data_IF_791526069742
#
_entry.id   IF_791526069742
#
_cell.length_a   1.000
_cell.length_b   1.000
_cell.length_c   1.000
_cell.angle_alpha   90.00
_cell.angle_beta   90.00
_cell.angle_gamma   90.00
#
_symmetry.space_group_name_H-M   'P 1'
#
loop_
_entity.id
_entity.type
_entity.pdbx_description
1 polymer ?
#
# COMPACT_ATOMS: atom_id res chain seq x y z
N UNK A 1 -1.08 -23.59 1.06
CA UNK A 1 -2.10 -24.69 0.00
C UNK A 1 -2.81 -24.73 1.00
N UNK A 2 -4.10 -25.05 0.30
CA UNK A 2 -5.55 -25.07 0.91
C UNK A 2 -6.07 -25.88 0.51
N UNK A 3 -6.75 -27.05 1.69
CA UNK A 3 -7.35 -28.23 1.18
C UNK A 3 -8.83 -27.94 1.16
N UNK A 4 -8.83 -28.60 0.25
CA UNK A 4 -10.75 -28.39 -0.24
C UNK A 4 -11.73 -29.62 0.05
N UNK A 5 -12.95 -29.88 -0.01
CA UNK A 5 -13.26 -31.13 -0.13
C UNK A 5 -14.13 -30.91 -1.03
N UNK A 6 -13.77 -31.73 -2.38
CA UNK A 6 -13.61 -31.65 -3.76
C UNK A 6 -15.02 -31.79 -4.02
N UNK A 7 -16.12 -32.19 -3.23
CA UNK A 7 -17.59 -32.78 -3.29
C UNK A 7 -18.39 -31.69 -3.24
N UNK A 8 -18.26 -30.61 -2.46
CA UNK A 8 -18.51 -29.29 -1.40
C UNK A 8 -18.28 -27.67 -2.13
N UNK A 9 -17.16 -27.70 -2.57
CA UNK A 9 -16.00 -26.64 -2.55
C UNK A 9 -17.30 -26.10 -3.95
N UNK A 10 -17.59 -24.69 -3.66
CA UNK A 10 -18.64 -24.04 -4.71
C UNK A 10 -16.99 -23.02 -4.87
N UNK A 11 -16.02 -22.69 -4.44
CA UNK A 11 -15.19 -21.38 -4.57
C UNK A 11 -14.43 -21.80 -5.96
N UNK A 12 -13.73 -22.65 -5.76
CA UNK A 12 -12.16 -23.10 -6.62
C UNK A 12 -13.18 -23.91 -8.19
N UNK A 13 -14.42 -24.67 -7.78
CA UNK A 13 -15.25 -25.20 -9.09
C UNK A 13 -15.41 -24.46 -10.22
N UNK A 14 -15.78 -22.95 -9.92
CA UNK A 14 -16.18 -22.12 -11.21
C UNK A 14 -14.97 -21.55 -11.82
N UNK A 15 -13.72 -21.71 -11.29
CA UNK A 15 -12.47 -21.06 -12.20
C UNK A 15 -11.70 -21.82 -12.66
N UNK A 16 -12.14 -23.39 -12.59
CA UNK A 16 -11.49 -24.24 -13.27
C UNK A 16 -12.10 -24.33 -14.93
N UNK A 17 -10.93 -24.51 -15.87
CA UNK A 17 -11.23 -24.84 -17.69
C UNK A 17 -11.40 -26.21 -17.43
N UNK A 18 -12.54 -25.60 -18.71
CA UNK A 18 -13.26 -27.05 -19.35
C UNK A 18 -12.42 -28.34 -18.99
N UNK A 19 -12.70 -29.66 -18.48
CA UNK A 19 -11.86 -30.76 -18.80
C UNK A 19 -10.99 -31.31 -17.68
N UNK A 20 -11.02 -30.48 -16.34
CA UNK A 20 -10.61 -30.29 -15.23
C UNK A 20 -11.68 -31.05 -14.38
N UNK A 21 -11.71 -32.08 -13.57
CA UNK A 21 -13.02 -32.93 -12.78
C UNK A 21 -12.33 -32.43 -11.21
N UNK A 22 -13.01 -31.64 -10.87
CA UNK A 22 -12.41 -31.23 -9.20
C UNK A 22 -13.06 -32.59 -8.15
N UNK A 23 -14.11 -32.69 -8.73
CA UNK A 23 -14.59 -34.06 -8.16
C UNK A 23 -13.84 -35.60 -7.92
N UNK A 24 -13.75 -35.63 -8.68
CA UNK A 24 -12.60 -36.58 -9.10
C UNK A 24 -10.87 -36.56 -8.39
N UNK A 25 -10.69 -35.78 -7.96
CA UNK A 25 -9.43 -34.98 -7.26
C UNK A 25 -8.42 -36.22 -6.40
N UNK A 26 -7.50 -36.77 -6.85
CA UNK A 26 -7.15 -37.77 -6.08
C UNK A 26 -5.85 -37.01 -4.92
N UNK A 27 -5.56 -37.77 -4.03
CA UNK A 27 -4.78 -37.10 -3.04
C UNK A 27 -2.88 -36.91 -3.36
N UNK A 28 -2.63 -37.43 -4.65
CA UNK A 28 -1.49 -37.24 -5.32
C UNK A 28 -1.86 -36.35 -6.00
N UNK A 29 -2.74 -35.26 -6.33
CA UNK A 29 -3.26 -34.25 -7.13
C UNK A 29 -3.09 -33.25 -6.88
N UNK A 30 -2.56 -32.06 -7.69
CA UNK A 30 -2.95 -30.54 -6.96
C UNK A 30 -3.11 -29.81 -8.11
N UNK A 31 -4.03 -28.48 -7.51
CA UNK A 31 -4.39 -27.41 -8.85
C UNK A 31 -4.14 -26.43 -8.14
N UNK A 32 -3.77 -25.65 -8.84
CA UNK A 32 -2.55 -24.27 -8.89
C UNK A 32 -3.64 -22.94 -9.32
N UNK A 33 -3.02 -22.30 -8.78
CA UNK A 33 -3.67 -21.28 -8.87
C UNK A 33 -2.53 -20.36 -10.18
N UNK A 34 -3.38 -19.32 -11.00
CA UNK A 34 -3.25 -18.90 -12.17
C UNK A 34 -1.27 -18.69 -11.68
N UNK A 35 -1.14 -17.85 -10.62
CA UNK A 35 0.09 -17.60 -10.34
C UNK A 35 1.23 -18.21 -9.25
N UNK A 36 0.10 -19.57 -9.15
CA UNK A 36 0.89 -20.59 -7.90
C UNK A 36 2.44 -20.76 -8.86
N UNK A 37 2.24 -21.16 -9.77
CA UNK A 37 4.19 -21.43 -10.55
C UNK A 37 5.20 -20.51 -9.68
N UNK A 38 4.75 -19.19 -9.85
CA UNK A 38 6.23 -18.09 -9.21
C UNK A 38 6.24 -18.47 -7.69
N UNK A 39 5.47 -19.00 -6.79
CA UNK A 39 6.10 -19.74 -5.61
C UNK A 39 6.74 -20.76 -5.85
N UNK A 40 6.65 -21.48 -6.81
CA UNK A 40 7.55 -22.91 -6.78
C UNK A 40 8.55 -22.92 -7.50
N UNK A 41 8.61 -21.13 -8.04
CA UNK A 41 10.10 -20.96 -8.81
C UNK A 41 10.16 -21.63 -10.14
N UNK A 42 9.14 -21.89 -10.70
CA UNK A 42 8.73 -22.78 -12.09
C UNK A 42 8.26 -21.43 -12.95
N UNK A 43 8.78 -21.47 -14.13
CA UNK A 43 8.78 -20.41 -15.01
C UNK A 43 7.24 -20.60 -15.59
N UNK A 44 6.78 -21.98 -15.73
CA UNK A 44 5.20 -22.36 -16.19
C UNK A 44 4.67 -23.41 -15.51
N UNK A 45 3.59 -23.46 -15.34
CA UNK A 45 2.93 -25.25 -14.29
C UNK A 45 2.29 -25.19 -15.27
N UNK A 46 2.45 -26.95 -16.11
CA UNK A 46 1.47 -27.40 -16.96
C UNK A 46 1.20 -28.95 -15.85
N UNK A 47 -0.25 -29.05 -16.77
CA UNK A 47 -1.19 -30.16 -16.07
C UNK A 47 0.10 -31.37 -16.86
N UNK A 48 0.19 -32.13 -15.53
CA UNK A 48 1.00 -33.75 -15.84
C UNK A 48 2.31 -33.04 -15.13
N UNK A 49 2.66 -32.28 -14.83
CA UNK A 49 4.12 -31.67 -14.09
C UNK A 49 4.02 -32.47 -12.54
N UNK A 50 5.34 -32.23 -12.51
CA UNK A 50 5.81 -33.02 -10.96
C UNK A 50 6.03 -31.75 -9.53
N UNK A 51 5.40 -31.71 -8.73
CA UNK A 51 5.73 -30.92 -7.83
C UNK A 51 5.92 -31.50 -6.68
N UNK A 52 7.11 -31.21 -6.10
CA UNK A 52 6.88 -31.88 -4.54
C UNK A 52 7.31 -30.56 -3.10
N UNK A 53 6.05 -31.02 -2.73
CA UNK A 53 5.96 -29.88 -1.36
C UNK A 53 5.60 -30.94 -0.09
N UNK A 54 6.62 -30.40 1.39
CA UNK A 54 6.62 -31.16 2.47
C UNK A 54 7.31 -32.06 2.32
N UNK A 55 8.15 -32.42 1.39
CA UNK A 55 8.27 -34.05 1.10
C UNK A 55 7.18 -34.52 0.47
N UNK A 56 6.47 -34.54 0.13
CA UNK A 56 5.56 -35.17 -0.57
C UNK A 56 5.31 -34.41 -1.95
N UNK A 57 5.01 -35.46 -3.20
CA UNK A 57 5.43 -35.58 -4.42
C UNK A 57 3.65 -35.23 -5.09
N UNK A 58 3.28 -34.35 -5.64
CA UNK A 58 1.84 -33.92 -6.61
C UNK A 58 2.09 -33.95 -7.72
N UNK A 59 1.03 -34.15 -8.36
CA UNK A 59 1.09 -34.37 -10.32
C UNK A 59 -0.14 -33.08 -10.14
N UNK A 60 0.49 -32.33 -11.04
CA UNK A 60 -0.63 -30.87 -11.44
C UNK A 60 -1.62 -31.55 -11.97
N UNK A 61 -2.77 -31.75 -11.91
CA UNK A 61 -3.96 -31.83 -12.06
C UNK A 61 -4.45 -30.63 -13.29
N UNK A 62 -4.47 -29.15 -13.07
CA UNK A 62 -4.76 -28.09 -13.23
C UNK A 62 -4.05 -26.71 -12.94
N UNK A 63 -3.93 -25.75 -13.86
CA UNK A 63 -4.50 -24.29 -13.44
C UNK A 63 -5.50 -23.90 -13.79
N UNK A 64 -5.86 -22.86 -12.71
CA UNK A 64 -7.02 -21.92 -12.52
C UNK A 64 -7.15 -20.95 -13.36
N UNK A 65 -7.89 -20.15 -13.83
CA UNK A 65 -7.98 -18.73 -14.50
C UNK A 65 -7.88 -17.48 -13.70
N UNK A 66 -6.96 -17.17 -13.85
CA UNK A 66 -6.45 -15.44 -12.76
C UNK A 66 -7.82 -14.91 -12.58
N UNK A 67 -7.97 -14.76 -11.19
CA UNK A 67 -8.62 -14.38 -10.77
C UNK A 67 -8.81 -13.21 -9.67
N UNK A 68 -7.36 -12.83 -9.91
CA UNK A 68 -6.78 -11.42 -9.32
C UNK A 68 -7.20 -11.22 -7.60
N UNK A 69 -7.11 -11.98 -7.08
CA UNK A 69 -7.66 -12.19 -5.59
C UNK A 69 -6.35 -13.32 -5.35
N UNK A 70 -6.34 -13.51 -4.02
CA UNK A 70 -5.13 -14.87 -3.18
C UNK A 70 -5.75 -16.15 -3.71
N UNK A 71 -6.34 -15.99 -4.28
CA UNK A 71 -6.86 -17.60 -5.07
C UNK A 71 -5.85 -17.77 -5.95
N UNK A 72 -5.17 -17.13 -6.54
CA UNK A 72 -3.81 -16.97 -7.59
C UNK A 72 -2.80 -17.36 -7.09
N UNK A 73 -2.26 -17.02 -6.05
CA UNK A 73 -0.91 -17.49 -5.13
C UNK A 73 -1.24 -18.71 -4.93
N UNK A 74 -1.92 -19.58 -4.51
CA UNK A 74 -2.47 -20.89 -3.86
C UNK A 74 -2.47 -21.81 -4.34
N UNK A 75 -1.95 -23.08 -4.06
CA UNK A 75 -1.94 -24.40 -4.70
C UNK A 75 -3.21 -25.25 -3.32
N UNK A 76 -4.64 -25.81 -4.19
CA UNK A 76 -5.68 -26.62 -3.66
C UNK A 76 -5.34 -28.08 -4.05
N UNK A 77 -5.52 -28.97 -2.42
CA UNK A 77 -5.68 -29.99 -2.64
C UNK A 77 -6.83 -31.14 -2.02
N UNK A 78 -6.75 -32.55 -2.10
CA UNK A 78 -8.49 -33.17 -1.13
C UNK A 78 -7.59 -32.69 0.66
N UNK A 79 -8.79 -32.60 1.31
CA UNK A 79 -8.41 -32.45 2.75
C UNK A 79 -7.56 -33.83 3.04
N UNK A 80 -7.70 -35.17 2.74
CA UNK A 80 -7.16 -36.56 3.46
C UNK A 80 -5.56 -35.63 2.78
N UNK A 81 -4.82 -35.67 2.10
CA UNK A 81 -4.15 -34.61 1.71
C UNK A 81 -3.01 -33.65 2.22
N UNK A 82 -4.11 -32.96 2.68
CA UNK A 82 -3.48 -32.03 3.97
C UNK A 82 -3.07 -33.05 5.03
N UNK A 83 -3.88 -33.49 5.06
CA UNK A 83 -3.74 -34.28 6.81
C UNK A 83 -2.67 -35.16 6.27
N UNK A 84 -2.32 -35.90 5.52
CA UNK A 84 -1.58 -36.98 4.72
C UNK A 84 0.17 -35.91 5.45
N UNK A 85 0.20 -34.83 4.53
CA UNK A 85 1.39 -34.14 4.29
C UNK A 85 1.83 -33.62 5.91
N UNK A 86 0.80 -33.09 7.07
CA UNK A 86 0.83 -32.86 7.87
C UNK A 86 2.01 -33.82 8.51
N UNK A 87 1.25 -34.70 8.82
CA UNK A 87 2.22 -36.67 9.35
C UNK A 87 3.34 -36.22 8.61
N UNK A 88 3.98 -36.27 7.57
CA UNK A 88 4.85 -36.68 7.26
C UNK A 88 5.70 -35.22 6.94
N UNK A 89 5.38 -33.68 8.05
CA UNK A 89 5.75 -32.74 7.75
C UNK A 89 6.43 -32.53 9.39
N UNK A 90 5.55 -33.61 10.04
CA UNK A 90 5.91 -33.88 11.57
C UNK A 90 7.47 -34.36 11.68
N UNK A 91 7.46 -35.55 10.30
CA UNK A 91 8.94 -36.04 10.54
C UNK A 91 10.14 -35.17 9.71
N UNK A 92 10.02 -34.36 9.40
CA UNK A 92 10.72 -33.39 8.07
C UNK A 92 11.06 -32.18 8.14
N UNK A 93 10.10 -31.48 8.72
CA UNK A 93 9.68 -30.25 9.16
C UNK A 93 10.58 -29.05 9.55
N UNK A 94 11.14 -28.42 9.38
CA UNK A 94 11.89 -27.24 10.19
C UNK A 94 10.74 -25.86 10.89
N UNK A 95 9.22 -26.71 10.94
CA UNK A 95 8.02 -25.49 10.97
C UNK A 95 7.20 -26.95 11.36
N UNK A 96 6.51 -27.31 12.26
CA UNK A 96 5.66 -28.32 12.92
C UNK A 96 4.24 -27.77 12.64
N UNK A 97 3.59 -28.26 11.81
CA UNK A 97 2.13 -28.35 11.00
C UNK A 97 1.19 -29.27 12.56
N UNK A 98 0.85 -28.55 13.65
CA UNK A 98 -0.41 -29.19 14.21
C UNK A 98 -1.57 -29.70 13.73
N UNK A 99 -2.20 -29.86 12.86
CA UNK A 99 -3.47 -29.81 11.74
C UNK A 99 -3.63 -31.96 12.30
N UNK A 100 -4.84 -32.15 13.28
CA UNK A 100 -5.26 -33.86 13.21
C UNK A 100 -6.57 -33.90 12.63
N UNK A 101 -6.41 -35.36 11.80
CA UNK A 101 -7.54 -35.50 11.00
C UNK A 101 -9.03 -34.69 11.80
N UNK A 102 -9.73 -33.97 10.85
CA UNK A 102 -11.67 -33.18 11.37
C UNK A 102 -10.66 -31.99 11.96
N UNK A 103 -9.66 -31.30 11.74
CA UNK A 103 -9.61 -29.77 11.66
C UNK A 103 -9.86 -28.82 10.75
N UNK A 104 -10.78 -28.24 10.71
CA UNK A 104 -11.01 -27.13 9.73
C UNK A 104 -10.93 -26.13 10.51
N UNK A 105 -10.06 -25.41 9.15
CA UNK A 105 -9.28 -23.67 9.14
C UNK A 105 -10.95 -22.86 9.29
N UNK A 106 -11.35 -23.23 7.58
CA UNK A 106 -12.65 -22.24 7.81
C UNK A 106 -13.88 -23.37 6.78
N UNK A 107 -14.95 -22.73 7.26
CA UNK A 107 -16.55 -23.19 6.40
C UNK A 107 -16.96 -21.99 5.99
N UNK A 108 -16.98 -22.17 4.63
CA UNK A 108 -17.44 -21.26 3.54
C UNK A 108 -18.77 -21.88 3.29
N UNK A 109 -19.89 -21.06 3.67
CA UNK A 109 -21.15 -21.00 3.54
C UNK A 109 -21.74 -20.23 2.45
N UNK A 110 -22.41 -21.19 1.42
CA UNK A 110 -23.28 -19.96 0.26
C UNK A 110 -24.28 -19.47 0.19
N UNK A 111 -24.98 -18.23 0.66
CA UNK A 111 -26.26 -18.01 1.17
C UNK A 111 -27.28 -18.26 -0.02
N UNK A 112 -28.31 -18.69 0.33
CA UNK A 112 -29.67 -19.06 -0.68
C UNK A 112 -30.12 -17.30 -0.93
N UNK A 113 -30.56 -17.22 -2.33
CA UNK A 113 -30.94 -15.93 -2.76
C UNK A 113 -32.61 -15.51 -1.93
N UNK A 114 -32.39 -14.49 -1.52
CA UNK A 114 -33.34 -14.02 -0.48
C UNK A 114 -33.22 -13.72 1.22
N UNK A 115 -31.91 -13.85 1.37
CA UNK A 115 -31.36 -13.86 2.73
C UNK A 115 -30.24 -12.75 2.70
N UNK A 116 -30.07 -11.83 3.91
CA UNK A 116 -29.02 -10.82 4.17
C UNK A 116 -27.80 -11.90 4.73
N UNK A 117 -26.82 -11.73 4.18
CA UNK A 117 -26.16 -12.13 4.53
C UNK A 117 -24.96 -11.67 5.84
N UNK A 118 -25.71 -10.55 6.04
CA UNK A 118 -25.40 -9.66 7.20
C UNK A 118 -25.70 -10.75 8.36
N UNK A 119 -27.25 -10.91 8.40
CA UNK A 119 -28.13 -11.67 9.04
C UNK A 119 -27.36 -13.07 9.76
N UNK A 120 -27.33 -13.26 8.32
CA UNK A 120 -27.06 -15.29 8.63
C UNK A 120 -25.58 -15.08 9.61
N UNK A 121 -24.62 -14.40 8.96
CA UNK A 121 -23.40 -14.40 9.65
C UNK A 121 -23.52 -13.87 11.48
N UNK A 122 -24.63 -13.10 11.62
CA UNK A 122 -24.94 -12.53 12.85
C UNK A 122 -25.66 -14.08 13.73
N UNK A 123 -26.16 -15.02 13.11
CA UNK A 123 -27.07 -16.34 13.43
C UNK A 123 -25.72 -17.26 13.83
N UNK A 124 -24.88 -17.20 13.28
CA UNK A 124 -24.01 -18.20 12.96
C UNK A 124 -22.76 -17.52 14.22
N UNK A 125 -22.62 -16.38 14.33
CA UNK A 125 -21.76 -16.21 15.58
C UNK A 125 -22.33 -16.24 17.03
N UNK A 126 -23.76 -16.58 16.74
CA UNK A 126 -23.81 -17.10 18.15
C UNK A 126 -23.59 -18.54 18.86
N UNK A 127 -22.70 -19.11 17.54
CA UNK A 127 -21.80 -20.51 18.17
C UNK A 127 -20.91 -20.82 18.56
N UNK A 128 -20.72 -20.98 20.02
CA UNK A 128 -19.39 -20.86 20.95
C UNK A 128 -18.32 -21.25 20.31
N UNK A 129 -17.56 -20.17 19.59
CA UNK A 129 -16.01 -20.79 19.11
C UNK A 129 -16.17 -20.72 18.08
N UNK A 130 -17.02 -19.93 17.10
CA UNK A 130 -16.71 -20.28 15.53
C UNK A 130 -17.17 -18.40 15.01
N UNK A 131 -16.36 -17.96 14.50
CA UNK A 131 -16.53 -16.55 14.19
C UNK A 131 -16.80 -16.01 12.72
N UNK A 132 -18.52 -15.89 12.20
CA UNK A 132 -18.64 -15.71 10.79
C UNK A 132 -18.22 -14.66 10.50
N UNK A 133 -17.62 -13.87 9.01
CA UNK A 133 -17.39 -12.98 8.45
C UNK A 133 -17.28 -13.45 7.03
N UNK A 134 -17.87 -12.00 6.47
CA UNK A 134 -18.93 -12.15 5.30
C UNK A 134 -17.43 -11.89 3.86
N UNK A 135 -17.60 -12.21 3.14
CA UNK A 135 -16.64 -12.05 1.84
C UNK A 135 -16.74 -10.62 1.53
N UNK A 136 -17.92 -9.43 1.68
CA UNK A 136 -17.32 -7.83 1.99
C UNK A 136 -15.97 -7.37 2.41
N UNK A 137 -16.53 -8.27 4.27
CA UNK A 137 -14.98 -7.91 4.96
C UNK A 137 -14.06 -8.50 5.00
N UNK A 138 -14.12 -9.60 4.48
CA UNK A 138 -12.77 -10.35 4.21
C UNK A 138 -12.35 -9.55 3.20
N UNK A 139 -12.81 -9.44 2.29
CA UNK A 139 -12.17 -8.81 0.45
C UNK A 139 -11.63 -7.39 1.12
N UNK A 140 -12.63 -6.81 1.53
CA UNK A 140 -11.87 -5.51 2.19
C UNK A 140 -10.53 -5.37 3.10
N UNK A 141 -10.60 -6.16 4.29
CA UNK A 141 -9.38 -6.31 4.86
C UNK A 141 -7.68 -6.93 4.24
N UNK A 142 -8.10 -8.15 3.47
CA UNK A 142 -7.27 -8.22 2.23
C UNK A 142 -6.75 -7.11 1.64
N UNK A 143 -7.42 -6.53 1.14
CA UNK A 143 -6.94 -5.72 0.01
C UNK A 143 -6.69 -4.47 1.07
N UNK A 144 -7.14 -3.99 2.15
CA UNK A 144 -6.45 -3.34 2.70
C UNK A 144 -5.23 -3.55 3.58
N UNK A 145 -4.92 -4.59 3.71
CA UNK A 145 -3.90 -5.44 4.35
C UNK A 145 -2.65 -5.10 3.43
N UNK A 146 -2.73 -5.56 2.68
CA UNK A 146 -1.65 -5.07 0.73
C UNK A 146 -1.39 -3.74 0.59
N UNK A 147 -2.97 -3.02 0.51
CA UNK A 147 -2.15 -1.72 0.42
C UNK A 147 -1.48 -0.82 2.01
N UNK A 148 -1.97 -1.35 3.05
CA UNK A 148 -1.32 -1.25 4.30
C UNK A 148 0.12 -1.46 4.51
N UNK A 149 0.72 -2.71 3.79
CA UNK A 149 1.89 -3.01 3.54
C UNK A 149 3.16 -2.20 2.55
N UNK A 150 2.30 -1.80 1.64
CA UNK A 150 3.33 -0.50 0.46
C UNK A 150 2.96 0.54 1.51
N UNK A 151 2.65 1.27 2.03
CA UNK A 151 2.19 3.07 2.77
C UNK A 151 3.25 3.34 3.77
N UNK A 152 4.07 2.67 4.26
CA UNK A 152 5.56 2.62 5.30
C UNK A 152 6.34 3.32 4.01
N UNK A 153 6.50 2.32 2.86
CA UNK A 153 7.23 2.45 1.90
C UNK A 153 7.19 3.51 0.81
N UNK A 154 5.67 4.15 0.38
CA UNK A 154 5.52 5.34 -0.24
C UNK A 154 5.62 6.60 0.91
N UNK A 155 5.49 6.69 2.42
CA UNK A 155 6.09 7.64 3.25
C UNK A 155 7.23 8.02 3.17
N UNK A 156 8.45 6.42 3.44
CA UNK A 156 9.53 6.91 3.38
C UNK A 156 9.98 7.42 2.56
N UNK A 157 9.63 7.11 1.26
CA UNK A 157 10.10 7.53 -0.14
C UNK A 157 9.71 9.14 0.17
N UNK A 158 8.47 9.35 0.40
CA UNK A 158 7.92 10.96 0.09
C UNK A 158 8.57 11.78 1.64
N UNK A 159 9.17 11.24 2.67
CA UNK A 159 9.82 11.54 3.82
C UNK A 159 11.22 12.65 3.20
N UNK A 160 11.88 11.13 2.37
CA UNK A 160 13.03 11.73 1.72
C UNK A 160 12.87 12.89 0.60
N UNK A 161 12.04 12.54 -0.07
CA UNK A 161 11.79 14.02 -1.42
C UNK A 161 11.32 15.68 -0.23
N UNK A 162 10.72 15.03 0.90
CA UNK A 162 10.39 16.24 1.66
C UNK A 162 11.71 16.83 2.17
N UNK A 163 12.66 16.08 2.84
CA UNK A 163 14.05 16.72 3.10
C UNK A 163 15.03 17.26 2.19
N UNK A 164 14.72 16.47 0.78
CA UNK A 164 15.64 17.18 -0.03
C UNK A 164 14.94 18.83 -0.15
N UNK A 165 13.74 18.72 -0.26
CA UNK A 165 12.97 19.91 -0.22
C UNK A 165 13.33 21.45 0.03
N UNK A 166 13.23 20.76 1.64
CA UNK A 166 14.15 21.85 2.64
C UNK A 166 15.31 22.25 2.27
N UNK A 167 16.13 21.17 2.01
CA UNK A 167 17.32 21.71 1.88
C UNK A 167 17.54 22.88 0.64
N UNK A 168 16.50 21.94 -0.33
CA UNK A 168 17.12 23.04 -1.21
C UNK A 168 16.23 24.34 -1.33
N UNK A 169 15.09 24.49 -0.17
CA UNK A 169 14.54 25.96 -0.33
C UNK A 169 15.54 26.70 0.49
N UNK A 170 16.58 25.92 1.33
CA UNK A 170 17.19 26.81 1.90
C UNK A 170 18.79 27.07 1.33
N UNK A 171 18.81 26.67 0.63
CA UNK A 171 19.92 26.54 -0.33
C UNK A 171 19.45 27.79 -1.97
N UNK A 172 18.42 27.56 -2.35
CA UNK A 172 17.85 28.77 -3.05
C UNK A 172 17.71 30.31 -2.71
N UNK A 173 17.44 30.15 -1.00
CA UNK A 173 17.00 31.72 -0.05
C UNK A 173 18.30 31.88 0.56
N UNK A 174 19.51 31.24 0.14
CA UNK A 174 21.28 31.56 0.65
C UNK A 174 21.31 32.33 -0.55
N UNK A 175 21.50 31.74 -1.79
CA UNK A 175 21.86 32.47 -2.73
C UNK A 175 21.37 33.91 -3.14
N UNK A 176 19.51 33.77 -3.10
CA UNK A 176 18.96 35.27 -3.46
C UNK A 176 19.32 35.87 -2.34
N UNK A 177 19.63 35.81 -0.89
CA UNK A 177 19.88 36.54 -0.06
C UNK A 177 21.37 37.44 -0.26
N UNK A 178 22.49 36.48 -1.14
CA UNK A 178 23.63 36.88 -1.14
C UNK A 178 23.58 37.91 -2.56
N UNK A 179 22.81 37.79 -3.45
CA UNK A 179 22.75 38.31 -4.41
C UNK A 179 22.17 39.75 -4.16
N UNK A 180 21.17 39.51 -3.17
CA UNK A 180 20.34 40.56 -2.37
C UNK A 180 20.80 41.66 -1.66
N UNK A 181 22.34 41.38 -1.61
CA UNK A 181 23.30 41.73 -0.18
C UNK A 181 23.30 42.91 0.60
N UNK A 182 23.70 43.66 -0.56
CA UNK A 182 23.95 44.93 -0.65
C UNK A 182 22.35 46.32 -0.52
N UNK A 183 21.18 45.57 -1.11
CA UNK A 183 20.10 46.01 -0.60
C UNK A 183 19.63 45.98 0.54
N UNK A 184 19.60 44.32 1.19
CA UNK A 184 19.56 44.58 2.83
C UNK A 184 20.58 45.50 3.34
N UNK A 185 21.56 45.45 3.08
CA UNK A 185 22.35 46.03 4.09
C UNK A 185 22.29 47.66 3.83
N UNK A 186 22.00 48.71 3.05
CA UNK A 186 21.39 49.28 2.72
C UNK A 186 20.10 49.93 3.32
N UNK A 187 19.05 48.67 3.13
CA UNK A 187 17.87 49.53 4.29
C UNK A 187 18.37 49.26 5.67
N UNK A 188 19.24 48.55 6.30
CA UNK A 188 18.97 48.42 7.72
C UNK A 188 20.26 49.54 7.96
N UNK A 189 20.98 50.04 6.87
CA UNK A 189 21.80 51.55 7.52
C UNK A 189 20.42 52.90 7.48
N UNK A 190 19.55 52.60 6.44
CA UNK A 190 18.52 53.83 6.54
C UNK A 190 17.33 53.05 8.25
N UNK A 191 17.66 52.28 9.02
CA UNK A 191 17.02 52.13 10.39
C UNK A 191 16.28 50.68 10.11
N UNK A 192 16.14 49.74 9.61
CA UNK A 192 15.34 48.82 9.23
C UNK A 192 15.88 47.57 10.73
N UNK A 193 15.36 47.15 11.48
CA UNK A 193 15.87 46.35 12.05
C UNK A 193 15.97 44.98 12.03
N UNK A 194 16.61 44.45 12.40
CA UNK A 194 17.12 43.02 12.02
C UNK A 194 16.03 41.95 12.15
N UNK A 195 15.09 42.26 12.86
CA UNK A 195 13.92 41.27 13.15
C UNK A 195 13.17 41.76 11.81
N UNK A 196 12.84 42.91 11.28
CA UNK A 196 12.30 43.59 10.16
C UNK A 196 12.91 42.87 9.05
N UNK A 197 13.82 42.86 8.76
CA UNK A 197 14.82 41.49 7.58
C UNK A 197 14.21 40.55 7.87
N UNK A 198 14.24 39.69 8.72
CA UNK A 198 14.14 38.64 8.87
C UNK A 198 12.56 37.84 9.32
N UNK A 199 11.88 38.94 9.03
CA UNK A 199 10.42 38.72 8.88
C UNK A 199 9.94 39.24 7.42
N UNK A 200 10.84 39.79 6.89
CA UNK A 200 10.14 39.95 5.37
C UNK A 200 10.67 38.84 4.73
N UNK A 201 12.17 37.89 4.94
CA UNK A 201 12.42 36.70 4.37
C UNK A 201 11.67 35.79 4.52
N UNK A 202 11.42 35.42 5.62
CA UNK A 202 10.47 34.51 6.21
C UNK A 202 8.94 34.25 5.32
N UNK A 203 8.49 35.78 5.46
CA UNK A 203 7.23 35.82 4.50
C UNK A 203 7.23 35.52 2.75
N UNK A 204 8.44 36.10 2.55
CA UNK A 204 8.42 35.67 1.16
C UNK A 204 8.70 34.49 0.51
N UNK A 205 9.48 33.66 1.30
CA UNK A 205 9.44 32.14 1.71
C UNK A 205 8.24 31.43 1.91
N UNK A 206 7.64 31.95 2.95
CA UNK A 206 6.40 31.28 3.33
C UNK A 206 4.81 31.61 1.69
N UNK A 207 4.83 32.53 1.63
CA UNK A 207 4.27 32.82 0.61
C UNK A 207 4.51 32.18 -0.97
N UNK A 208 5.81 31.78 -1.60
CA UNK A 208 6.48 31.07 -2.61
C UNK A 208 5.91 29.61 -1.93
N UNK A 209 6.19 29.03 -0.44
CA UNK A 209 6.03 27.68 -0.67
C UNK A 209 3.71 27.63 -0.19
N UNK A 210 3.76 28.22 0.39
CA UNK A 210 1.75 28.39 0.18
C UNK A 210 1.47 27.82 -1.34
N UNK A 211 2.02 29.25 -2.40
CA UNK A 211 1.37 28.70 -3.92
C UNK A 211 2.13 27.60 -4.61
N UNK A 212 3.12 27.23 -4.10
CA UNK A 212 3.88 25.67 -4.61
C UNK A 212 3.15 25.07 -4.33
N UNK A 213 2.31 24.42 -3.02
CA UNK A 213 1.49 24.27 -2.70
C UNK A 213 0.34 23.62 -3.06
N UNK A 214 -0.21 25.33 -3.11
CA UNK A 214 -1.35 25.17 -3.60
C UNK A 214 -1.04 24.74 -5.68
N UNK A 215 -0.26 24.65 -6.22
CA UNK A 215 -0.35 24.09 -7.54
C UNK A 215 -0.04 22.92 -7.34
N UNK A 216 1.07 22.01 -6.53
CA UNK A 216 0.86 21.10 -6.01
C UNK A 216 0.02 20.14 -5.83
N UNK A 217 -1.26 20.56 -5.17
CA UNK A 217 -2.34 20.14 -4.71
C UNK A 217 -3.27 20.17 -6.21
N UNK A 218 -3.12 21.20 -6.85
CA UNK A 218 -3.68 21.06 -7.85
C UNK A 218 -3.57 19.76 -9.41
N UNK A 219 -1.95 19.37 -9.22
CA UNK A 219 -1.74 18.77 -10.08
C UNK A 219 -1.58 17.93 -9.72
N UNK A 220 -1.32 17.16 -7.88
CA UNK A 220 -1.20 15.77 -7.73
C UNK A 220 -2.97 15.34 -7.70
N UNK A 221 -4.33 16.83 -7.87
CA UNK A 221 -5.32 15.84 -7.75
C UNK A 221 -5.60 15.57 -9.19
N UNK A 222 -5.04 16.38 -10.10
CA UNK A 222 -5.17 16.15 -11.64
C UNK A 222 -4.86 14.57 -11.79
N UNK A 223 -3.41 14.23 -11.16
CA UNK A 223 -2.87 13.09 -11.22
C UNK A 223 -3.31 12.15 -10.83
N UNK A 224 -4.47 11.82 -9.62
CA UNK A 224 -5.29 11.41 -9.07
C UNK A 224 -6.27 11.07 -9.87
N UNK A 225 -7.18 12.35 -10.38
CA UNK A 225 -8.50 11.54 -11.29
C UNK A 225 -7.88 11.22 -12.33
N UNK A 226 -6.55 11.04 -13.40
CA UNK A 226 -6.38 10.39 -14.23
C UNK A 226 -6.29 8.60 -13.98
N UNK A 227 -5.44 8.73 -12.91
CA UNK A 227 -4.74 7.29 -12.51
C UNK A 227 -6.01 6.75 -11.75
N UNK A 228 -6.93 6.86 -11.59
CA UNK A 228 -8.43 6.43 -11.15
C UNK A 228 -8.87 5.54 -12.13
N UNK A 229 -9.20 6.82 -13.53
CA UNK A 229 -10.00 5.82 -14.69
C UNK A 229 -9.27 4.85 -14.81
N UNK A 230 -7.70 4.82 -15.41
CA UNK A 230 -6.98 3.63 -15.80
C UNK A 230 -6.91 2.93 -14.67
N UNK A 231 -6.47 2.74 -13.38
CA UNK A 231 -6.38 1.34 -12.58
C UNK A 231 -7.85 0.88 -12.44
N UNK A 232 -8.92 2.20 -12.53
CA UNK A 232 -10.30 1.15 -12.18
C UNK A 232 -10.94 0.11 -13.62
N UNK A 233 -10.25 0.74 -14.61
CA UNK A 233 -10.63 -0.01 -15.57
C UNK A 233 -9.71 -1.50 -15.56
N UNK A 234 -7.83 -1.31 -15.61
CA UNK A 234 -6.94 -2.39 -15.12
C UNK A 234 -7.25 -3.30 -14.33
N UNK A 235 -7.52 -2.98 -13.22
CA UNK A 235 -7.80 -3.70 -11.75
C UNK A 235 -9.12 -4.28 -11.51
N UNK A 236 -10.21 -3.70 -12.06
CA UNK A 236 -11.85 -3.84 -11.53
C UNK A 236 -11.87 -3.76 -10.56
N UNK A 237 -11.25 -3.50 -9.88
CA UNK A 237 -11.63 -2.64 -8.07
C UNK A 237 -12.08 -1.01 -8.47
N UNK A 238 -13.63 -0.98 -7.84
CA UNK A 238 -14.16 0.09 -7.82
C UNK A 238 -13.43 1.08 -6.92
N UNK A 239 -13.01 1.91 -7.06
CA UNK A 239 -11.95 3.17 -6.06
C UNK A 239 -13.02 4.18 -5.25
N UNK A 240 -13.38 3.62 -4.26
CA UNK A 240 -14.31 4.17 -3.37
C UNK A 240 -13.78 5.64 -2.36
N UNK A 241 -14.30 6.59 -2.94
CA UNK A 241 -13.35 7.97 -2.62
C UNK A 241 -13.43 8.08 -0.52
N UNK A 242 -12.75 8.19 -0.55
CA UNK A 242 -12.59 8.92 1.05
C UNK A 242 -14.18 9.72 1.45
N UNK A 243 -14.46 10.17 2.55
CA UNK A 243 -15.40 10.64 2.65
C UNK A 243 -14.56 12.40 2.31
N UNK A 244 -15.90 13.33 2.05
CA UNK A 244 -15.12 14.72 2.02
C UNK A 244 -14.57 15.74 2.95
N UNK A 245 -15.39 15.10 4.29
CA UNK A 245 -14.46 15.77 5.44
C UNK A 245 -12.82 15.06 5.46
N UNK A 246 -12.26 13.99 5.09
CA UNK A 246 -11.61 13.08 5.46
C UNK A 246 -10.57 14.27 4.14
N UNK A 247 -10.80 14.06 3.25
CA UNK A 247 -10.29 14.73 2.12
C UNK A 247 -9.92 16.14 2.60
N UNK A 248 -10.90 16.96 2.93
CA UNK A 248 -10.33 18.43 3.33
C UNK A 248 -9.75 18.39 4.47
N UNK A 249 -9.15 17.74 5.45
CA UNK A 249 -8.51 17.05 6.33
C UNK A 249 -6.88 17.42 6.02
N UNK A 250 -7.18 15.87 4.87
CA UNK A 250 -5.43 15.92 4.55
C UNK A 250 -4.81 16.87 3.58
N UNK A 251 -6.05 17.61 2.83
CA UNK A 251 -5.75 18.58 2.25
C UNK A 251 -4.78 20.06 2.92
N UNK A 252 -5.64 20.40 4.15
CA UNK A 252 -5.19 21.50 5.37
C UNK A 252 -3.89 20.65 6.02
N UNK A 253 -3.72 19.73 6.32
CA UNK A 253 -2.37 18.51 6.58
C UNK A 253 -1.64 18.72 5.82
N UNK A 254 -1.51 19.03 4.09
CA UNK A 254 -0.56 19.40 3.40
C UNK A 254 -0.48 20.83 3.49
N UNK A 255 -1.21 21.81 3.12
CA UNK A 255 -0.90 23.39 3.46
C UNK A 255 -0.12 23.82 4.51
N UNK A 256 -0.43 23.18 5.12
CA UNK A 256 0.15 22.95 6.99
C UNK A 256 1.42 22.66 6.61
N UNK A 257 1.90 21.63 6.23
CA UNK A 257 3.56 21.34 5.84
C UNK A 257 3.88 21.75 4.83
N UNK A 258 3.13 22.44 3.82
CA UNK A 258 4.27 23.48 2.69
C UNK A 258 4.75 24.77 3.47
N UNK A 259 3.66 25.40 4.39
CA UNK A 259 4.37 26.55 5.00
C UNK A 259 5.24 25.92 5.86
N UNK A 260 5.22 25.10 6.49
CA UNK A 260 5.95 24.47 7.71
C UNK A 260 7.69 24.70 6.94
N UNK A 261 7.66 23.98 5.55
CA UNK A 261 8.63 23.63 4.75
C UNK A 261 9.26 24.61 4.15
N UNK A 262 8.37 25.96 3.93
CA UNK A 262 9.40 27.02 3.71
C UNK A 262 9.55 27.96 4.62
N UNK A 263 8.97 27.72 5.98
CA UNK A 263 9.82 27.84 7.35
C UNK A 263 11.01 27.51 7.74
N UNK A 264 11.04 26.24 7.28
CA UNK A 264 12.59 25.07 8.20
C UNK A 264 13.21 25.21 6.83
N UNK A 265 13.34 25.38 5.50
CA UNK A 265 14.11 25.76 4.87
C UNK A 265 14.75 27.42 4.73
N UNK A 266 13.69 28.37 4.97
CA UNK A 266 14.60 29.68 5.09
C UNK A 266 14.65 30.17 6.24
N UNK A 267 14.51 28.99 7.43
CA UNK A 267 15.17 29.58 8.83
C UNK A 267 16.98 30.10 9.34
N UNK A 268 17.53 29.25 8.09
CA UNK A 268 18.96 29.27 8.13
C UNK A 268 19.19 30.87 7.37
N UNK A 269 18.79 30.81 5.70
CA UNK A 269 19.26 32.69 5.42
C UNK A 269 18.57 33.72 5.93
N UNK A 270 17.45 33.57 6.11
CA UNK A 270 17.04 34.66 7.06
C UNK A 270 17.51 34.95 8.25
N UNK A 271 17.83 34.08 9.15
CA UNK A 271 18.78 34.57 10.18
C UNK A 271 19.96 35.29 10.03
N UNK A 272 20.69 34.48 8.77
CA UNK A 272 21.96 35.17 8.22
C UNK A 272 21.83 36.37 7.63
N UNK A 273 21.14 36.52 6.81
CA UNK A 273 20.18 38.01 6.47
C UNK A 273 20.50 38.87 7.44
N UNK A 274 19.86 38.34 8.81
CA UNK A 274 18.82 39.75 9.63
C UNK A 274 20.22 40.27 10.42
N UNK A 275 21.25 39.11 10.27
CA UNK A 275 22.73 39.36 11.05
C UNK A 275 23.79 39.95 9.87
N UNK A 276 23.50 40.72 8.83
CA UNK A 276 24.31 41.44 8.22
C UNK A 276 24.75 42.90 9.13
N UNK A 277 25.99 43.11 8.95
CA UNK A 277 26.57 44.10 9.15
C UNK A 277 27.01 45.41 7.97
N UNK A 278 25.92 46.19 8.16
CA UNK A 278 25.81 47.42 6.99
C UNK A 278 27.37 48.00 6.39
N UNK A 279 28.09 47.99 7.43
CA UNK A 279 29.14 48.17 7.26
C UNK A 279 30.04 47.29 6.06
N UNK A 280 30.03 45.92 6.58
CA UNK A 280 30.61 45.07 5.45
C UNK A 280 29.92 44.87 4.25
N UNK A 281 28.25 45.13 4.43
CA UNK A 281 27.76 44.87 3.09
C UNK A 281 28.14 45.92 1.73
N UNK A 282 28.81 46.65 2.48
CA UNK A 282 28.91 48.58 1.28
C UNK A 282 30.91 47.83 1.28
N UNK A 283 31.58 47.47 2.12
CA UNK A 283 33.34 47.45 1.85
C UNK A 283 32.99 46.29 0.67
N UNK A 284 31.76 45.30 0.28
CA UNK A 284 32.24 44.15 -0.54
C UNK A 284 31.87 44.14 -1.84
N UNK A 285 31.82 45.48 -2.16
CA UNK A 285 30.63 46.11 -3.58
C UNK A 285 32.13 47.04 -4.41
N UNK A 286 33.10 47.48 -3.54
CA UNK A 286 34.60 47.54 -4.12
C UNK A 286 35.53 46.42 -4.54
#
# INVERSE_FOLDING_TARGET
MVGIDPDTDFTVRPWVKEGIDIGGLKDDEIILGAEGHIFLGLEEARPGDKVVFYGQEFTIAGVLEPTGIGIDDSGYVTMEAIYGMAQLADANAMLQIDVEPGDISVVMVDVKEGYERAEVATAINRISGVAAVTSRELMSTSVAQKLESLTPGMLLIGAGFWVVTVLMIGALFSMVINERRRELGLLQAMGATRRYVFRMVMLESVELTFLGGVLGLVVGGIVMLTLKGSLSTSLGIAFLWPAAWYVALLVAAYLVLALATGAMGALYPATRASRLEPYQAIRTGE
#
